data_IF_787028703416
#
_entry.id   IF_787028703416
#
_cell.length_a   1.000
_cell.length_b   1.000
_cell.length_c   1.000
_cell.angle_alpha   90.00
_cell.angle_beta   90.00
_cell.angle_gamma   90.00
#
_symmetry.space_group_name_H-M   'P 1'
#
loop_
_entity.id
_entity.type
_entity.pdbx_description
1 polymer ?
#
# COMPACT_ATOMS: atom_id res chain seq x y z
N UNK A 1 19.79 9.95 -15.22
CA UNK A 1 18.59 11.38 -14.59
C UNK A 1 18.61 11.09 -13.52
N UNK A 2 18.45 12.36 -12.35
CA UNK A 2 17.87 12.53 -11.47
C UNK A 2 16.41 13.25 -11.32
N UNK A 3 15.66 12.15 -10.88
CA UNK A 3 14.20 12.51 -10.33
C UNK A 3 13.72 13.06 -9.40
N UNK A 4 13.75 14.51 -9.75
CA UNK A 4 12.51 15.21 -8.30
C UNK A 4 11.34 15.33 -7.86
N UNK A 5 10.83 14.56 -6.74
CA UNK A 5 9.82 14.92 -6.81
C UNK A 5 9.18 15.60 -5.29
N UNK A 6 8.29 16.28 -4.98
CA UNK A 6 7.02 16.11 -3.78
C UNK A 6 6.89 15.43 -2.73
N UNK A 7 8.10 15.24 -2.16
CA UNK A 7 7.65 13.86 -0.78
C UNK A 7 6.64 14.02 0.64
N UNK A 8 5.65 13.34 0.39
CA UNK A 8 4.59 13.42 1.70
C UNK A 8 4.99 13.36 2.33
N UNK A 9 6.00 12.41 2.57
CA UNK A 9 6.62 11.71 3.93
C UNK A 9 7.92 12.78 4.26
N UNK A 10 8.54 13.41 4.12
CA UNK A 10 9.39 14.44 4.21
C UNK A 10 8.74 16.24 4.28
N UNK A 11 7.67 16.38 3.43
CA UNK A 11 6.86 17.39 2.91
C UNK A 11 8.15 18.26 2.24
N UNK A 12 8.47 17.74 1.86
CA UNK A 12 9.83 18.86 1.05
C UNK A 12 9.97 18.14 -0.28
N UNK A 13 10.43 18.85 -1.85
CA UNK A 13 10.96 18.23 -3.31
C UNK A 13 12.54 17.84 -2.61
N UNK A 14 12.45 16.32 -3.01
CA UNK A 14 13.89 15.96 -3.09
C UNK A 14 14.61 15.16 -3.75
N UNK A 15 15.16 14.23 -4.52
CA UNK A 15 15.91 13.59 -4.93
C UNK A 15 14.81 11.98 -4.78
N UNK A 16 13.87 11.64 -5.43
CA UNK A 16 13.26 9.90 -5.17
C UNK A 16 13.57 9.27 -6.33
N UNK A 17 13.68 8.02 -5.66
CA UNK A 17 14.06 6.65 -6.54
C UNK A 17 12.91 5.98 -7.39
N UNK A 18 12.85 5.11 -8.64
CA UNK A 18 11.79 4.36 -8.79
C UNK A 18 11.73 3.06 -7.81
N UNK A 19 10.26 2.57 -8.08
CA UNK A 19 10.31 1.09 -7.66
C UNK A 19 9.84 0.58 -8.75
N UNK A 20 10.83 -0.39 -9.31
CA UNK A 20 10.31 -1.46 -10.10
C UNK A 20 10.16 -2.63 -9.59
N UNK A 21 9.35 -3.20 -10.89
CA UNK A 21 8.89 -4.58 -10.57
C UNK A 21 10.24 -5.63 -11.10
N UNK A 22 9.52 -7.15 -11.25
CA UNK A 22 10.60 -8.13 -11.70
C UNK A 22 11.01 -7.68 -13.09
N UNK A 23 9.81 -7.13 -13.61
CA UNK A 23 9.81 -7.11 -15.32
C UNK A 23 11.46 -5.66 -15.41
N UNK A 24 11.16 -4.89 -14.67
CA UNK A 24 12.54 -3.69 -14.73
C UNK A 24 11.18 -2.59 -15.34
N UNK A 25 10.00 -2.30 -15.14
CA UNK A 25 8.92 -1.61 -14.91
C UNK A 25 8.99 -0.92 -13.59
N UNK A 26 8.97 0.61 -14.18
CA UNK A 26 8.86 1.49 -12.84
C UNK A 26 7.22 1.65 -12.36
N UNK A 27 7.07 1.44 -10.98
CA UNK A 27 5.41 1.00 -11.04
C UNK A 27 5.54 2.22 -9.52
N UNK A 28 6.61 2.58 -9.26
CA UNK A 28 5.76 4.17 -8.36
C UNK A 28 7.35 4.79 -8.06
N UNK A 29 7.02 5.99 -7.16
CA UNK A 29 7.82 6.82 -6.67
C UNK A 29 8.32 6.28 -5.44
N UNK A 30 9.17 6.03 -5.00
CA UNK A 30 10.27 5.91 -4.04
C UNK A 30 11.06 6.98 -3.08
N UNK A 31 10.77 6.87 -1.64
CA UNK A 31 11.48 8.43 -0.68
C UNK A 31 12.74 7.41 -0.41
N UNK A 32 13.74 7.79 -0.68
CA UNK A 32 15.05 7.04 -0.04
C UNK A 32 15.47 7.51 1.01
N UNK A 33 14.75 8.73 1.37
CA UNK A 33 15.16 8.82 2.74
C UNK A 33 14.48 7.94 4.13
N UNK A 34 12.91 8.35 3.40
CA UNK A 34 11.99 8.05 4.51
C UNK A 34 12.15 6.50 4.40
N UNK A 35 11.89 5.39 3.44
CA UNK A 35 12.28 4.58 2.68
C UNK A 35 10.47 3.94 2.76
N UNK A 36 9.50 5.05 2.03
CA UNK A 36 8.27 4.46 1.67
C UNK A 36 7.93 5.14 0.00
N UNK A 37 7.23 3.81 -0.29
CA UNK A 37 6.41 4.31 -1.23
C UNK A 37 5.82 5.98 -1.59
N UNK A 38 5.98 6.90 -2.49
CA UNK A 38 5.31 7.76 -2.41
C UNK A 38 3.87 7.64 -2.81
N UNK A 39 3.71 7.07 -4.44
CA UNK A 39 3.10 6.69 -5.27
C UNK A 39 3.34 5.70 -5.74
N UNK A 40 2.26 4.41 -5.94
CA UNK A 40 2.38 3.82 -6.67
C UNK A 40 1.64 4.17 -8.31
N UNK A 41 2.18 3.76 -9.64
CA UNK A 41 1.37 4.33 -10.41
C UNK A 41 0.69 3.10 -11.56
N UNK A 42 0.94 1.99 -10.54
CA UNK A 42 -0.04 0.77 -11.18
C UNK A 42 0.00 0.19 -9.96
N UNK A 43 -1.46 -1.40 -10.14
CA UNK A 43 -1.22 -1.90 -8.83
C UNK A 43 -0.85 -3.28 -9.77
N UNK A 44 -0.18 -3.16 -11.04
CA UNK A 44 0.76 -4.28 -12.02
C UNK A 44 1.79 -4.90 -10.70
N UNK A 45 2.26 -6.02 -10.77
CA UNK A 45 3.43 -6.08 -10.28
C UNK A 45 4.03 -7.41 -10.94
N UNK A 46 4.61 -6.80 -12.47
CA UNK A 46 5.34 -8.04 -13.12
C UNK A 46 4.13 -7.89 -13.99
N UNK A 47 3.66 -8.58 -14.94
CA UNK A 47 2.66 -9.06 -15.70
C UNK A 47 1.29 -9.15 -14.94
N UNK A 48 1.50 -9.27 -13.97
CA UNK A 48 -0.28 -9.15 -13.04
C UNK A 48 -0.47 -8.14 -12.33
N UNK A 49 -1.67 -8.26 -11.95
CA UNK A 49 -2.65 -7.36 -11.54
C UNK A 49 -2.97 -7.51 -10.02
N UNK A 50 -1.61 -7.31 -8.91
CA UNK A 50 -2.10 -7.48 -7.13
C UNK A 50 -2.56 -7.27 -6.12
N UNK A 51 -3.34 -6.30 -6.88
CA UNK A 51 -4.45 -5.19 -5.89
C UNK A 51 -5.70 -6.14 -5.71
N UNK A 52 -6.79 -6.91 -6.35
CA UNK A 52 -7.31 -8.00 -5.92
C UNK A 52 -6.55 -8.96 -4.89
N UNK A 53 -5.39 -9.25 -5.55
CA UNK A 53 -5.41 -10.17 -4.14
C UNK A 53 -4.87 -9.90 -2.32
N UNK A 54 -4.82 -8.12 -2.50
CA UNK A 54 -4.03 -7.80 -1.59
C UNK A 54 -5.52 -7.68 -1.17
N UNK A 55 -6.44 -7.12 -1.55
CA UNK A 55 -7.78 -6.66 -1.23
C UNK A 55 -8.75 -7.81 -0.84
N UNK A 56 -8.72 -8.93 -1.57
CA UNK A 56 -9.47 -10.49 -0.88
C UNK A 56 -8.20 -10.47 0.37
N UNK A 57 -7.14 -10.28 0.99
CA UNK A 57 -6.17 -11.09 1.84
C UNK A 57 -6.97 -10.02 3.04
N UNK A 58 -6.64 -8.46 2.91
CA UNK A 58 -7.03 -7.28 3.74
C UNK A 58 -8.61 -7.50 4.24
N UNK A 59 -9.32 -8.54 3.26
CA UNK A 59 -10.81 -8.53 3.49
C UNK A 59 -11.14 -9.53 4.49
N UNK A 60 -10.06 -10.55 4.25
CA UNK A 60 -9.74 -12.16 5.22
C UNK A 60 -8.96 -11.21 6.42
N UNK A 61 -8.43 -10.50 6.73
CA UNK A 61 -7.82 -10.48 7.68
C UNK A 61 -8.16 -8.87 8.69
N UNK A 62 -8.89 -8.23 7.85
CA UNK A 62 -8.90 -7.20 8.60
C UNK A 62 -10.64 -7.15 9.31
N UNK A 63 -11.14 -7.33 10.36
CA UNK A 63 -12.27 -7.45 10.71
C UNK A 63 -12.97 -6.20 10.64
N UNK A 64 -13.96 -5.96 10.15
CA UNK A 64 -14.92 -4.19 9.64
C UNK A 64 -15.62 -4.10 10.97
N UNK A 65 -15.62 -4.70 12.06
CA UNK A 65 -16.29 -3.96 13.16
C UNK A 65 -15.29 -3.16 13.90
N UNK A 66 -14.07 -4.04 14.29
CA UNK A 66 -13.25 -3.19 14.57
C UNK A 66 -12.59 -2.15 14.45
N UNK A 67 -12.70 -2.23 12.50
CA UNK A 67 -11.85 -1.33 11.87
C UNK A 67 -12.89 0.66 11.79
N UNK A 68 -13.74 0.12 12.07
CA UNK A 68 -15.00 0.88 11.94
C UNK A 68 -13.93 2.24 13.40
N UNK A 69 -13.66 1.92 14.19
CA UNK A 69 -13.32 2.15 15.53
C UNK A 69 -11.90 2.60 16.16
N UNK A 70 -11.38 1.73 14.76
CA UNK A 70 -9.92 2.48 15.16
C UNK A 70 -9.54 3.52 14.46
N UNK A 71 -8.68 4.41 15.46
CA UNK A 71 -8.52 6.03 14.33
C UNK A 71 -7.63 6.48 13.25
N UNK A 72 -7.74 7.09 12.66
CA UNK A 72 -7.29 7.08 11.14
C UNK A 72 -5.48 7.34 11.41
N UNK A 73 -5.11 7.92 12.20
CA UNK A 73 -3.52 7.77 12.58
C UNK A 73 -3.28 6.43 13.08
N UNK A 74 -4.25 5.61 13.52
CA UNK A 74 -3.81 3.85 13.82
C UNK A 74 -3.41 3.33 12.70
N UNK A 75 -4.24 3.73 11.35
CA UNK A 75 -4.28 2.85 10.35
C UNK A 75 -3.41 2.48 9.81
N UNK A 76 -2.45 3.57 9.76
CA UNK A 76 -0.56 3.34 9.40
C UNK A 76 -0.23 2.20 9.65
N UNK A 77 -0.03 2.25 11.18
CA UNK A 77 0.39 0.91 12.36
C UNK A 77 -0.13 -0.46 11.56
N UNK A 78 -1.52 -0.46 11.57
CA UNK A 78 -2.43 -1.73 11.12
C UNK A 78 -2.28 -2.07 9.67
N UNK A 79 -2.15 -1.56 8.91
CA UNK A 79 -1.49 -1.70 7.44
C UNK A 79 -0.28 -2.01 7.14
N UNK A 80 0.87 -1.59 7.87
CA UNK A 80 2.19 -2.31 8.12
C UNK A 80 2.24 -3.45 8.56
N UNK A 81 1.74 -3.91 9.94
CA UNK A 81 1.37 -5.26 10.32
C UNK A 81 0.34 -6.28 9.47
N UNK A 82 -0.35 -5.64 8.76
CA UNK A 82 -1.36 -6.40 7.61
C UNK A 82 -0.60 -6.74 6.30
N UNK A 83 0.22 -5.34 5.92
CA UNK A 83 1.61 -6.01 4.72
C UNK A 83 2.56 -6.63 5.19
N UNK A 84 2.88 -6.49 6.28
CA UNK A 84 4.00 -7.62 6.76
C UNK A 84 3.73 -8.94 6.95
N UNK A 85 2.27 -9.68 7.38
CA UNK A 85 1.69 -10.52 7.11
C UNK A 85 1.45 -11.14 5.56
N UNK A 86 0.79 -10.35 5.14
CA UNK A 86 0.93 -10.61 3.52
C UNK A 86 2.28 -11.21 2.57
N UNK A 87 3.46 -10.17 3.04
CA UNK A 87 4.47 -11.01 2.81
C UNK A 87 4.79 -12.14 3.09
N UNK A 88 4.27 -12.73 4.15
CA UNK A 88 4.63 -14.06 4.58
C UNK A 88 4.26 -15.17 3.99
N UNK A 89 3.11 -14.32 2.91
CA UNK A 89 2.17 -15.83 2.15
C UNK A 89 3.25 -16.39 1.41
N UNK A 90 2.54 -17.21 0.69
CA UNK A 90 3.25 -18.11 -0.60
C UNK A 90 2.94 -17.18 -1.50
N UNK A 91 2.10 -17.20 -2.27
CA UNK A 91 1.47 -15.86 -3.15
C UNK A 91 2.53 -14.54 -3.21
N UNK A 92 2.66 -13.99 -2.30
CA UNK A 92 3.53 -12.60 -2.02
C UNK A 92 5.19 -13.18 -1.95
N UNK A 93 5.40 -13.64 -1.83
CA UNK A 93 7.05 -14.77 -1.84
C UNK A 93 7.36 -15.13 -3.68
N UNK A 94 6.28 -16.15 -3.77
CA UNK A 94 6.56 -16.10 -4.79
C UNK A 94 6.73 -14.97 -6.20
N UNK A 95 5.73 -14.80 -6.19
CA UNK A 95 5.99 -13.34 -7.17
C UNK A 95 7.17 -11.92 -6.42
N UNK A 96 8.07 -12.25 -5.07
CA UNK A 96 8.69 -11.57 -4.68
C UNK A 96 8.58 -9.90 -5.05
N UNK A 97 6.86 -9.96 -4.59
CA UNK A 97 6.41 -8.45 -4.29
C UNK A 97 6.73 -7.76 -2.91
N UNK A 98 7.51 -6.26 -3.74
CA UNK A 98 8.14 -5.75 -2.74
C UNK A 98 7.33 -5.06 -1.56
N UNK A 99 7.89 -5.00 -0.32
CA UNK A 99 6.66 -5.28 0.66
C UNK A 99 6.50 -3.56 0.73
N UNK A 100 7.22 -1.83 0.24
CA UNK A 100 6.71 -1.00 0.38
C UNK A 100 5.62 -0.65 -0.33
N UNK A 101 5.21 -1.60 -1.93
CA UNK A 101 4.56 -1.76 -2.97
C UNK A 101 3.41 -2.44 -2.06
N UNK A 102 3.48 -3.37 -1.55
CA UNK A 102 2.10 -4.48 -0.75
C UNK A 102 1.66 -2.98 0.26
N UNK A 103 2.67 -2.33 1.32
CA UNK A 103 1.97 -1.93 2.07
C UNK A 103 1.23 -0.40 1.54
N UNK A 104 1.77 -0.13 0.94
CA UNK A 104 0.94 1.03 0.06
C UNK A 104 -0.98 0.44 -0.49
N UNK A 105 -0.44 -0.06 -1.38
CA UNK A 105 -1.97 -1.12 -1.59
C UNK A 105 -2.74 -1.54 -0.22
N UNK A 106 -2.07 -2.31 0.89
CA UNK A 106 -2.61 -2.09 1.99
C UNK A 106 -3.19 -1.52 2.72
N UNK A 107 -2.41 0.03 2.36
CA UNK A 107 -2.84 0.96 3.02
C UNK A 107 -4.46 1.63 1.92
N UNK A 108 -4.34 1.50 1.19
CA UNK A 108 -5.34 2.01 -0.03
C UNK A 108 -6.24 0.95 0.29
N UNK A 109 -6.34 -0.32 0.27
CA UNK A 109 -7.66 -0.94 0.86
C UNK A 109 -8.57 -1.20 2.46
N UNK A 110 -7.24 -0.54 3.13
CA UNK A 110 -7.82 -0.57 4.15
C UNK A 110 -8.72 0.64 4.51
N UNK A 111 -8.34 1.51 3.56
CA UNK A 111 -8.69 3.35 4.20
C UNK A 111 -9.83 3.08 2.93
N UNK A 112 -10.06 2.42 1.76
CA UNK A 112 -11.42 2.19 1.12
C UNK A 112 -12.13 1.39 2.08
N UNK A 113 -12.03 0.03 2.61
CA UNK A 113 -12.75 -0.56 3.22
C UNK A 113 -13.31 0.39 4.08
N UNK A 114 -12.55 1.19 4.88
CA UNK A 114 -13.11 1.75 6.06
C UNK A 114 -14.23 3.00 5.94
N UNK A 115 -13.85 3.62 4.06
CA UNK A 115 -14.53 4.23 3.33
C UNK A 115 -15.76 4.03 3.43
N UNK A 116 -15.63 2.72 2.61
CA UNK A 116 -16.93 2.26 2.46
C UNK A 116 -18.00 1.61 3.32
N UNK A 117 -17.11 1.48 4.89
CA UNK A 117 -18.15 1.04 5.92
C UNK A 117 -18.91 2.72 6.47
N UNK A 118 -18.48 3.91 6.75
CA UNK A 118 -18.83 4.84 6.43
C UNK A 118 -20.08 5.39 6.15
N UNK A 119 -20.02 5.25 4.42
CA UNK A 119 -21.04 5.25 3.54
C UNK A 119 -22.21 4.45 3.76
N UNK A 120 -21.93 3.03 3.91
CA UNK A 120 -22.88 1.75 4.32
C UNK A 120 -23.95 2.28 5.81
N UNK A 121 -23.16 3.45 6.60
CA UNK A 121 -24.20 3.26 7.60
C UNK A 121 -24.78 4.53 7.69
N UNK A 122 -24.97 5.56 6.68
CA UNK A 122 -25.74 7.06 6.38
C UNK A 122 -25.22 8.35 7.04
N UNK A 123 -24.21 8.17 7.66
CA UNK A 123 -23.51 9.03 8.20
C UNK A 123 -22.67 10.29 7.35
N UNK A 124 -23.62 11.58 7.14
CA UNK A 124 -22.88 12.36 6.31
C UNK A 124 -22.14 13.78 7.24
#
# INVERSE_FOLDING_TARGET
>A
MTKRSFCRFCSETHTVSETKDPNGIAVGLFCDRRKELITAFTSLWGDEDVFPLIESYVDAAVDSVALKRIKSDKVVGLSRKIAYQFMQTSNARERKINYYFALHHVLDAIRAKKGRLFYANGVY
#
